data_IF_239090980060
#
_entry.id   IF_239090980060
#
_cell.length_a   1.000
_cell.length_b   1.000
_cell.length_c   1.000
_cell.angle_alpha   90.00
_cell.angle_beta   90.00
_cell.angle_gamma   90.00
#
_symmetry.space_group_name_H-M   'P 1'
#
loop_
_entity.id
_entity.type
_entity.pdbx_description
1 polymer ?
#
# COMPACT_ATOMS: atom_id res chain seq x y z
N UNK A 1 21.98 4.65 20.31
CA UNK A 1 21.40 4.32 19.47
C UNK A 1 19.95 5.87 19.58
N UNK A 2 19.99 6.27 18.73
CA UNK A 2 19.05 7.75 18.87
C UNK A 2 17.99 7.09 18.31
N UNK A 3 17.14 7.70 19.66
CA UNK A 3 15.26 7.11 19.56
C UNK A 3 15.07 8.34 18.27
N UNK A 4 14.66 8.07 17.19
CA UNK A 4 14.11 9.22 16.68
C UNK A 4 12.20 8.50 16.66
N UNK A 5 11.23 8.87 16.85
CA UNK A 5 9.93 9.03 16.51
C UNK A 5 9.55 8.72 15.18
N UNK A 6 8.95 7.20 15.06
CA UNK A 6 8.59 7.08 13.46
C UNK A 6 7.62 8.43 12.98
N UNK A 7 6.91 9.02 13.75
CA UNK A 7 5.89 9.87 13.65
C UNK A 7 6.68 11.79 13.09
N UNK A 8 8.32 11.34 13.11
CA UNK A 8 9.03 12.18 12.33
C UNK A 8 9.45 11.28 11.18
N UNK A 9 8.75 11.25 9.80
CA UNK A 9 9.36 10.32 9.12
C UNK A 9 10.73 11.24 7.87
N UNK A 10 10.84 12.23 7.82
CA UNK A 10 12.30 12.94 7.69
C UNK A 10 13.09 12.43 8.85
N UNK A 11 13.34 12.48 10.10
CA UNK A 11 13.93 11.90 11.10
C UNK A 11 14.32 10.64 10.80
N UNK A 12 13.18 9.73 10.40
CA UNK A 12 13.36 8.54 10.33
C UNK A 12 13.97 7.75 8.97
N UNK A 13 13.22 8.18 7.95
CA UNK A 13 13.98 8.00 6.77
C UNK A 13 15.53 8.21 6.83
N UNK A 14 16.05 9.53 7.12
CA UNK A 14 17.35 9.58 7.22
C UNK A 14 18.33 9.00 8.34
N UNK A 15 17.77 8.14 9.52
CA UNK A 15 18.48 7.23 10.15
C UNK A 15 18.26 5.70 9.48
N UNK A 16 17.26 5.50 8.54
CA UNK A 16 17.73 4.46 7.74
C UNK A 16 18.75 4.79 6.50
N UNK A 17 18.67 5.86 6.07
CA UNK A 17 19.53 6.23 5.27
C UNK A 17 21.28 5.95 5.83
N UNK A 18 21.11 6.82 7.39
CA UNK A 18 22.65 6.71 7.82
C UNK A 18 23.31 4.94 8.29
N UNK A 19 21.91 4.46 8.25
CA UNK A 19 22.16 3.14 9.12
C UNK A 19 23.00 2.09 7.55
N UNK A 20 22.97 2.22 6.92
CA UNK A 20 23.07 1.28 5.50
C UNK A 20 24.22 2.43 4.72
N UNK A 21 24.02 4.09 4.72
CA UNK A 21 25.51 4.43 3.86
C UNK A 21 26.56 4.65 5.17
N UNK A 22 27.91 4.33 4.09
CA UNK A 22 28.81 4.89 5.50
C UNK A 22 29.33 6.22 4.83
N UNK A 23 29.47 7.11 5.21
CA UNK A 23 30.68 7.98 5.06
C UNK A 23 30.13 9.31 3.82
N UNK A 24 28.89 9.81 4.11
CA UNK A 24 28.44 10.63 3.19
C UNK A 24 28.44 11.56 3.73
N UNK A 25 29.10 12.86 3.24
CA UNK A 25 29.94 14.15 3.20
C UNK A 25 28.48 15.31 3.30
N UNK A 26 27.54 15.13 2.89
CA UNK A 26 26.70 16.25 3.15
C UNK A 26 25.43 15.51 3.02
N UNK A 27 24.17 16.13 3.45
CA UNK A 27 22.45 15.84 3.19
C UNK A 27 22.29 15.42 2.35
N UNK A 28 22.60 16.51 1.10
CA UNK A 28 22.42 16.16 -0.05
C UNK A 28 23.47 14.56 -0.68
N UNK A 29 24.42 14.27 -0.55
CA UNK A 29 25.19 12.72 -0.86
C UNK A 29 24.12 12.16 -0.16
N UNK A 30 24.10 11.99 0.90
CA UNK A 30 23.19 11.01 2.03
C UNK A 30 21.99 10.96 0.85
N UNK A 31 21.20 12.07 -0.07
CA UNK A 31 20.31 11.90 -0.37
C UNK A 31 20.31 11.21 -2.22
N UNK A 32 21.87 11.04 -2.35
CA UNK A 32 22.68 10.80 -3.65
C UNK A 32 22.46 9.38 -3.79
N UNK A 33 21.42 8.66 -4.68
CA UNK A 33 21.86 7.03 -5.04
C UNK A 33 22.12 7.01 -6.58
N UNK A 34 23.48 6.03 -7.23
CA UNK A 34 23.79 6.34 -8.29
C UNK A 34 23.34 7.07 -9.24
N UNK A 35 24.39 8.63 -9.07
CA UNK A 35 24.32 9.64 -9.60
C UNK A 35 23.35 10.73 -9.48
N UNK A 36 21.76 10.15 -8.86
CA UNK A 36 20.67 10.59 -8.84
C UNK A 36 20.38 11.05 -7.31
N UNK A 37 20.17 12.27 -6.82
CA UNK A 37 19.91 12.94 -5.65
C UNK A 37 18.14 13.46 -5.52
N UNK A 38 17.67 12.57 -5.14
CA UNK A 38 16.11 12.61 -4.83
C UNK A 38 16.01 13.35 -3.81
N UNK A 39 14.43 14.53 -3.77
CA UNK A 39 14.19 15.28 -2.78
C UNK A 39 13.86 14.83 -1.39
N UNK A 40 13.99 13.55 -1.36
CA UNK A 40 13.45 13.49 0.28
C UNK A 40 14.30 12.11 0.52
N UNK A 41 14.52 11.58 1.94
CA UNK A 41 15.15 10.50 2.13
C UNK A 41 14.37 9.57 2.82
N UNK A 42 13.18 9.56 2.35
CA UNK A 42 12.45 8.79 1.92
C UNK A 42 13.02 7.98 0.38
N UNK A 43 12.40 8.45 -0.95
CA UNK A 43 12.45 8.61 -2.04
C UNK A 43 14.32 7.72 -2.17
N UNK A 44 15.54 8.14 -1.54
CA UNK A 44 16.51 7.74 -1.59
C UNK A 44 16.67 6.91 -1.10
N UNK A 45 15.94 6.15 -0.08
CA UNK A 45 15.91 5.05 0.55
C UNK A 45 15.39 3.82 -0.09
N UNK A 46 13.88 4.70 -0.52
CA UNK A 46 13.29 3.40 -1.55
C UNK A 46 14.39 2.73 -3.00
N UNK A 47 14.49 3.80 -3.36
CA UNK A 47 15.63 3.84 -4.85
C UNK A 47 17.24 3.15 -4.20
N UNK A 48 17.46 3.42 -3.08
CA UNK A 48 18.40 2.41 -2.82
C UNK A 48 18.43 1.15 -2.65
N UNK A 49 17.26 0.78 -2.14
CA UNK A 49 16.46 -0.99 -1.78
C UNK A 49 16.54 -1.22 -0.30
N UNK A 50 16.85 0.53 0.15
CA UNK A 50 16.60 0.10 2.13
C UNK A 50 15.40 -0.05 2.35
N UNK A 51 14.47 0.16 1.67
CA UNK A 51 12.70 0.24 2.08
C UNK A 51 12.14 -0.83 1.43
N UNK A 52 11.81 -2.04 1.58
CA UNK A 52 10.29 -2.57 1.17
C UNK A 52 9.39 -1.55 0.58
N UNK A 53 9.41 -2.23 -0.89
CA UNK A 53 8.11 -1.27 -1.58
C UNK A 53 6.82 -2.38 -1.75
N UNK A 54 5.55 -1.60 -2.20
CA UNK A 54 4.22 -2.56 -2.53
C UNK A 54 4.53 -2.75 -3.50
N UNK A 55 5.38 -3.12 -4.28
CA UNK A 55 5.61 -3.71 -5.96
C UNK A 55 4.95 -4.88 -6.52
N UNK A 56 5.93 -6.38 -5.28
CA UNK A 56 4.97 -7.47 -4.59
C UNK A 56 3.84 -7.87 -4.84
N UNK A 57 3.09 -7.11 -4.19
CA UNK A 57 1.59 -6.51 -4.02
C UNK A 57 0.59 -6.22 -5.03
N UNK A 58 1.31 -5.20 -5.84
CA UNK A 58 0.86 -4.31 -6.76
C UNK A 58 0.77 -5.82 -8.22
N UNK A 59 1.86 -6.27 -8.49
CA UNK A 59 2.13 -7.48 -9.31
C UNK A 59 1.16 -8.23 -9.16
N UNK A 60 1.06 -8.76 -7.74
CA UNK A 60 0.70 -10.20 -7.36
C UNK A 60 -1.13 -9.95 -7.21
N UNK A 61 -1.42 -8.51 -6.94
CA UNK A 61 -2.88 -8.33 -7.33
C UNK A 61 -3.67 -8.01 -8.58
N UNK A 62 -2.90 -7.59 -9.59
CA UNK A 62 -2.63 -7.66 -10.85
C UNK A 62 -2.37 -8.43 -11.72
N UNK A 63 -1.95 -9.37 -11.32
CA UNK A 63 -2.27 -11.11 -11.74
C UNK A 63 -3.67 -11.52 -11.00
N UNK A 64 -4.08 -11.35 -10.28
CA UNK A 64 -5.52 -12.03 -9.41
C UNK A 64 -6.46 -11.14 -9.83
N UNK A 65 -6.56 -10.02 -10.69
CA UNK A 65 -8.12 -9.25 -11.13
C UNK A 65 -7.78 -9.75 -12.00
N UNK A 66 -7.08 -10.13 -13.03
CA UNK A 66 -7.50 -11.07 -14.24
C UNK A 66 -8.58 -12.02 -14.00
N UNK A 67 -8.66 -12.87 -12.93
CA UNK A 67 -9.56 -13.57 -13.00
C UNK A 67 -11.10 -13.72 -13.02
N UNK A 68 -11.32 -11.67 -12.46
CA UNK A 68 -12.63 -11.19 -12.28
C UNK A 68 -13.56 -12.00 -11.17
N UNK A 69 -13.09 -12.18 -10.31
CA UNK A 69 -13.73 -13.06 -9.51
C UNK A 69 -13.20 -12.22 -7.70
N UNK A 70 -14.35 -11.10 -7.57
CA UNK A 70 -14.06 -10.12 -6.55
C UNK A 70 -14.02 -10.20 -5.18
N UNK A 71 -14.91 -11.46 -5.00
CA UNK A 71 -14.61 -11.97 -3.53
C UNK A 71 -13.38 -12.31 -3.66
N UNK A 72 -12.92 -13.47 -4.05
CA UNK A 72 -11.04 -14.13 -4.03
C UNK A 72 -10.22 -12.69 -3.75
N UNK A 73 -10.22 -12.02 -5.23
CA UNK A 73 -9.73 -11.06 -4.78
C UNK A 73 -9.53 -9.97 -3.61
N UNK A 74 -10.48 -9.59 -2.74
CA UNK A 74 -10.74 -9.00 -1.89
C UNK A 74 -10.35 -10.34 -0.75
N UNK A 75 -10.65 -11.06 -0.84
CA UNK A 75 -9.59 -12.28 0.48
C UNK A 75 -8.00 -11.94 -0.02
N UNK A 76 -7.66 -12.18 -1.08
CA UNK A 76 -6.22 -11.74 -0.82
C UNK A 76 -6.09 -10.79 -0.53
N UNK A 77 -6.22 -9.48 -1.12
CA UNK A 77 -6.29 -7.85 -0.38
C UNK A 77 -6.33 -8.38 1.28
N UNK A 78 -7.24 -8.57 1.76
CA UNK A 78 -7.18 -9.07 3.29
C UNK A 78 -6.37 -9.63 3.75
N UNK A 79 -5.54 -10.81 3.11
CA UNK A 79 -4.46 -11.77 3.43
C UNK A 79 -3.07 -10.86 3.19
N UNK A 80 -2.88 -9.84 2.29
CA UNK A 80 -1.69 -8.84 1.83
C UNK A 80 -1.88 -8.38 3.70
N UNK A 81 -2.82 -7.68 3.65
CA UNK A 81 -2.86 -6.37 4.90
C UNK A 81 -2.33 -7.13 6.39
N UNK A 82 -2.99 -8.28 6.06
CA UNK A 82 -2.87 -9.03 7.48
C UNK A 82 -1.74 -10.00 8.00
N UNK A 83 -1.12 -10.16 6.87
CA UNK A 83 -0.13 -11.09 7.48
C UNK A 83 0.97 -10.47 6.47
N UNK A 84 1.19 -9.30 5.95
CA UNK A 84 2.54 -8.49 5.22
C UNK A 84 2.89 -7.28 5.62
N UNK A 85 3.78 -6.42 5.39
CA UNK A 85 3.85 -5.47 5.96
C UNK A 85 3.75 -4.41 4.29
N UNK A 86 2.63 -3.72 4.17
CA UNK A 86 2.23 -3.35 3.53
C UNK A 86 2.29 -1.57 3.34
N UNK A 87 3.53 -1.11 3.16
CA UNK A 87 3.62 0.48 3.40
C UNK A 87 2.27 1.44 2.91
N UNK A 88 1.76 1.40 1.80
CA UNK A 88 0.94 2.43 1.47
C UNK A 88 -0.60 1.61 1.12
N UNK A 89 -1.36 1.19 2.08
CA UNK A 89 -2.62 -0.02 1.73
C UNK A 89 -4.18 0.70 0.96
N UNK A 90 -3.90 2.52 1.37
CA UNK A 90 -4.62 2.96 0.69
C UNK A 90 -4.56 3.27 -0.90
N UNK A 91 -3.23 3.31 -0.95
CA UNK A 91 -3.38 3.65 -2.62
C UNK A 91 -3.14 2.13 -3.68
N UNK A 92 -2.84 1.00 -2.63
CA UNK A 92 -2.90 0.00 -2.65
C UNK A 92 -4.96 -0.23 -3.23
N UNK A 93 -5.57 -0.22 -2.21
CA UNK A 93 -7.00 -0.11 -2.62
C UNK A 93 -7.24 0.72 -3.16
N UNK A 94 -7.10 1.90 -4.02
CA UNK A 94 -7.71 3.04 -5.05
C UNK A 94 -7.39 2.50 -6.18
N UNK A 95 -6.09 1.56 -6.27
CA UNK A 95 -5.60 1.01 -7.42
C UNK A 95 -6.48 -0.16 -8.27
N UNK A 96 -7.43 -0.71 -6.88
CA UNK A 96 -8.02 -2.10 -7.46
C UNK A 96 -9.43 -1.76 -7.15
N UNK A 97 -9.89 -1.11 -6.63
CA UNK A 97 -11.34 -0.69 -5.92
C UNK A 97 -12.29 -0.75 -6.87
N UNK A 98 -12.13 -0.72 -8.14
CA UNK A 98 -13.10 -1.26 -9.48
C UNK A 98 -13.57 -2.47 -9.39
N UNK A 99 -12.04 -2.87 -9.58
CA UNK A 99 -12.02 -4.64 -9.45
C UNK A 99 -12.69 -5.67 -8.22
N UNK A 100 -12.41 -4.63 -7.33
CA UNK A 100 -12.80 -4.88 -5.37
C UNK A 100 -14.69 -5.26 -5.58
N UNK A 101 -15.38 -4.11 -6.38
CA UNK A 101 -16.77 -3.69 -6.17
C UNK A 101 -17.32 -4.76 -7.65
N UNK A 102 -16.68 -4.89 -8.68
CA UNK A 102 -17.17 -4.96 -9.99
C UNK A 102 -18.65 -6.37 -9.88
N UNK A 103 -18.85 -7.31 -8.40
CA UNK A 103 -20.12 -7.70 -8.35
C UNK A 103 -21.44 -6.97 -7.66
N UNK A 104 -20.44 -5.97 -6.50
CA UNK A 104 -21.62 -5.10 -6.17
C UNK A 104 -22.10 -4.21 -7.14
N UNK A 105 -21.26 -3.59 -8.15
CA UNK A 105 -21.26 -2.63 -9.36
C UNK A 105 -22.98 -3.28 -9.89
N UNK A 106 -22.51 -4.85 -10.23
CA UNK A 106 -23.22 -5.58 -10.85
C UNK A 106 -25.27 -5.73 -10.35
N UNK A 107 -24.44 -6.14 -9.11
CA UNK A 107 -25.76 -6.39 -8.03
C UNK A 107 -27.13 -4.99 -8.44
N UNK A 108 -26.10 -3.83 -7.74
CA UNK A 108 -26.93 -2.73 -7.95
C UNK A 108 -26.98 -1.86 -8.80
N UNK A 109 -26.89 -2.71 -9.91
CA UNK A 109 -27.22 -1.80 -11.25
C UNK A 109 -28.66 -1.03 -11.93
N UNK A 110 -29.11 -1.50 -10.79
CA UNK A 110 -30.35 -0.61 -10.99
C UNK A 110 -30.80 0.99 -9.91
N UNK A 111 -29.77 1.19 -9.72
CA UNK A 111 -29.75 2.53 -8.95
C UNK A 111 -28.70 3.21 -9.87
N UNK A 112 -29.31 4.16 -9.50
CA UNK A 112 -28.22 5.78 -10.60
C UNK A 112 -27.49 6.80 -9.75
N UNK A 113 -26.69 7.24 -10.33
CA UNK A 113 -26.24 8.61 -9.51
C UNK A 113 -25.43 8.06 -7.94
N UNK A 114 -25.08 8.68 -7.38
CA UNK A 114 -24.44 9.13 -6.00
C UNK A 114 -24.75 7.60 -4.88
N UNK A 115 -26.61 7.58 -5.31
CA UNK A 115 -26.93 6.39 -4.34
C UNK A 115 -26.42 4.83 -4.85
N UNK A 116 -26.42 4.40 -5.95
CA UNK A 116 -25.83 3.68 -6.72
C UNK A 116 -23.64 3.56 -6.23
N UNK A 117 -23.02 4.19 -6.34
CA UNK A 117 -21.77 4.34 -6.16
C UNK A 117 -21.50 4.05 -4.38
N UNK A 118 -22.63 4.97 -3.58
CA UNK A 118 -22.62 5.01 -1.91
C UNK A 118 -22.62 3.31 -1.48
N UNK A 119 -23.53 2.71 -2.01
CA UNK A 119 -24.00 0.94 -1.87
C UNK A 119 -22.87 0.37 -2.43
N UNK A 120 -22.42 0.43 -3.09
CA UNK A 120 -21.00 0.16 -4.24
C UNK A 120 -20.32 0.12 -3.11
N UNK A 121 -19.70 0.88 -3.01
CA UNK A 121 -18.46 1.00 -1.89
C UNK A 121 -18.70 0.71 -0.48
N UNK A 122 -19.82 0.99 -0.08
CA UNK A 122 -20.21 0.49 1.51
C UNK A 122 -20.32 -0.62 1.72
N UNK A 123 -20.97 -1.53 0.49
CA UNK A 123 -20.71 -2.75 0.49
C UNK A 123 -19.34 -3.97 0.33
N UNK A 124 -18.49 -3.02 -0.47
CA UNK A 124 -17.10 -3.32 -0.90
C UNK A 124 -16.69 -3.12 0.73
N UNK A 125 -16.36 -2.49 1.22
CA UNK A 125 -15.61 -1.71 2.67
C UNK A 125 -16.11 -2.70 3.82
N UNK A 126 -17.39 -2.99 3.81
CA UNK A 126 -18.37 -3.48 5.20
C UNK A 126 -17.72 -4.97 4.52
N UNK A 127 -17.35 -5.82 3.49
CA UNK A 127 -16.99 -7.47 2.95
C UNK A 127 -15.61 -7.26 3.47
N UNK A 128 -14.53 -6.24 3.16
CA UNK A 128 -13.36 -6.43 3.23
C UNK A 128 -13.39 -6.16 4.72
N UNK A 129 -14.04 -5.54 5.98
CA UNK A 129 -13.99 -5.63 7.31
C UNK A 129 -14.33 -6.53 7.79
N UNK A 130 -15.23 -7.57 7.23
CA UNK A 130 -15.61 -8.85 7.41
C UNK A 130 -14.56 -9.77 7.20
N UNK A 131 -13.96 -9.82 6.19
CA UNK A 131 -12.71 -10.54 5.82
C UNK A 131 -11.64 -10.40 7.17
N UNK A 132 -11.01 -9.06 7.05
CA UNK A 132 -10.28 -8.38 8.34
C UNK A 132 -10.29 -8.92 9.58
N UNK A 133 -11.35 -8.92 10.31
CA UNK A 133 -11.79 -9.40 11.15
C UNK A 133 -12.15 -10.95 11.19
N UNK A 134 -12.46 -11.35 10.75
CA UNK A 134 -11.72 -13.31 10.31
C UNK A 134 -10.42 -13.74 10.53
N UNK A 135 -9.85 -12.87 9.68
CA UNK A 135 -8.12 -12.80 9.20
C UNK A 135 -7.60 -12.43 10.63
N UNK A 136 -8.33 -11.34 11.42
CA UNK A 136 -7.32 -10.45 12.45
C UNK A 136 -7.47 -10.93 13.82
N UNK A 137 -8.43 -12.38 14.06
CA UNK A 137 -8.66 -12.56 15.67
C UNK A 137 -7.93 -13.37 16.36
N UNK A 138 -6.46 -12.75 16.65
CA UNK A 138 -5.54 -13.88 17.65
C UNK A 138 -5.66 -12.42 19.14
#
# INVERSE_FOLDING_TARGET
>A
MIHVSPRDAQRFYMRVMLCHRKGPTSFENLRTVDDVTYDSYREAALHAGYLEDDSEWVACMTEASQFRIPYQLRQLFATIIVYSQVVEVGALWERFYDDFSLDFGYKYRSLEGNAKEEMVKFHTLKNLNDLLLAYGSA
#
